data_IF_840728091792
#
_entry.id   IF_840728091792
#
_cell.length_a   1.000
_cell.length_b   1.000
_cell.length_c   1.000
_cell.angle_alpha   90.00
_cell.angle_beta   90.00
_cell.angle_gamma   90.00
#
_symmetry.space_group_name_H-M   'P 1'
#
loop_
_entity.id
_entity.type
_entity.pdbx_description
1 polymer ?
#
# COMPACT_ATOMS: atom_id res chain seq x y z
N UNK A 1 7.64 -7.11 6.55
CA UNK A 1 8.56 -6.59 5.49
C UNK A 1 9.41 -8.33 5.55
N UNK A 2 9.76 -8.91 6.11
CA UNK A 2 10.26 -9.90 5.76
C UNK A 2 10.19 -10.88 4.41
N UNK A 3 8.82 -11.57 4.62
CA UNK A 3 8.08 -11.77 3.73
C UNK A 3 7.89 -11.47 1.74
N UNK A 4 7.88 -10.12 1.91
CA UNK A 4 8.36 -9.32 1.10
C UNK A 4 9.88 -9.50 0.43
N UNK A 5 10.74 -9.05 1.18
CA UNK A 5 12.30 -9.06 1.18
C UNK A 5 12.75 -10.28 0.57
N UNK A 6 12.18 -11.62 0.97
CA UNK A 6 12.56 -12.89 0.59
C UNK A 6 11.50 -13.34 -0.62
N UNK A 7 10.36 -12.46 -1.04
CA UNK A 7 10.08 -12.63 -2.32
C UNK A 7 10.81 -12.23 -3.55
N UNK A 8 11.04 -10.77 -3.11
CA UNK A 8 11.26 -9.95 -4.03
C UNK A 8 13.14 -10.68 -4.36
N UNK A 9 13.61 -11.17 -3.04
CA UNK A 9 14.96 -11.68 -3.58
C UNK A 9 15.00 -13.05 -4.27
N UNK A 10 13.71 -14.24 -3.99
CA UNK A 10 12.98 -15.44 -4.77
C UNK A 10 12.98 -15.00 -5.82
N UNK A 11 12.46 -14.04 -6.80
CA UNK A 11 11.18 -13.85 -7.86
C UNK A 11 12.22 -13.09 -8.68
N UNK A 12 13.22 -12.03 -7.97
CA UNK A 12 14.09 -10.82 -8.48
C UNK A 12 13.58 -10.33 -9.41
N UNK A 13 12.09 -10.01 -8.36
CA UNK A 13 11.58 -8.49 -9.04
C UNK A 13 11.24 -7.76 -8.08
N UNK A 14 10.16 -6.84 -8.45
CA UNK A 14 10.01 -5.64 -7.82
C UNK A 14 8.37 -5.53 -8.19
N UNK A 15 7.70 -6.27 -9.09
CA UNK A 15 6.40 -6.04 -9.72
C UNK A 15 5.45 -6.00 -8.66
N UNK A 16 4.28 -5.19 -8.26
CA UNK A 16 3.62 -5.05 -7.56
C UNK A 16 2.28 -5.04 -8.40
N UNK A 17 1.56 -6.49 -8.42
CA UNK A 17 0.29 -6.73 -9.23
C UNK A 17 -0.71 -6.30 -9.00
N UNK A 18 -1.48 -4.93 -9.42
CA UNK A 18 -3.13 -4.49 -9.15
C UNK A 18 -4.21 -5.75 -9.21
N UNK A 19 -4.67 -5.61 -8.35
CA UNK A 19 -6.32 -6.83 -8.48
C UNK A 19 -7.25 -6.03 -8.43
N UNK A 20 -7.83 -5.16 -9.33
CA UNK A 20 -8.93 -4.18 -9.57
C UNK A 20 -9.80 -4.36 -10.27
N UNK A 21 -10.65 -4.97 -10.08
CA UNK A 21 -11.51 -5.89 -11.49
C UNK A 21 -12.86 -5.09 -11.24
N UNK A 22 -12.90 -4.92 -13.05
CA UNK A 22 -14.10 -4.65 -13.55
C UNK A 22 -15.13 -5.46 -14.25
N UNK A 23 -16.05 -5.24 -14.83
CA UNK A 23 -17.22 -5.99 -15.58
C UNK A 23 -17.90 -7.33 -14.86
N UNK A 24 -18.66 -8.07 -15.26
CA UNK A 24 -19.65 -8.67 -14.37
C UNK A 24 -19.39 -9.52 -13.46
N UNK A 25 -19.98 -9.89 -12.59
CA UNK A 25 -19.55 -10.55 -11.53
C UNK A 25 -19.15 -11.86 -11.87
N UNK A 26 -19.61 -12.70 -12.85
CA UNK A 26 -18.99 -13.77 -13.45
C UNK A 26 -17.84 -13.76 -13.98
N UNK A 27 -17.36 -12.41 -14.54
CA UNK A 27 -16.14 -12.17 -15.64
C UNK A 27 -14.88 -12.24 -14.49
N UNK A 28 -15.24 -11.73 -13.28
CA UNK A 28 -14.36 -11.55 -12.57
C UNK A 28 -13.91 -12.51 -11.13
N UNK A 29 -15.11 -13.36 -10.72
CA UNK A 29 -15.15 -14.29 -10.28
C UNK A 29 -13.83 -15.34 -11.26
N UNK A 30 -14.47 -15.41 -12.50
CA UNK A 30 -13.58 -16.05 -12.92
C UNK A 30 -12.05 -15.61 -13.85
N UNK A 31 -11.99 -14.60 -13.69
CA UNK A 31 -10.55 -13.86 -14.27
C UNK A 31 -9.44 -13.46 -13.43
N UNK A 32 -9.81 -13.06 -11.84
CA UNK A 32 -9.04 -13.30 -10.53
C UNK A 32 -8.56 -13.81 -9.92
N UNK A 33 -9.12 -15.37 -10.13
CA UNK A 33 -7.56 -16.57 -9.97
C UNK A 33 -6.73 -16.63 -10.97
N UNK A 34 -7.29 -17.05 -12.42
CA UNK A 34 -6.23 -16.80 -13.96
C UNK A 34 -5.01 -15.62 -13.55
N UNK A 35 -5.64 -14.36 -13.50
CA UNK A 35 -4.59 -13.30 -13.34
C UNK A 35 -3.66 -13.69 -12.18
N UNK A 36 -4.09 -13.84 -10.94
CA UNK A 36 -3.40 -14.53 -10.19
C UNK A 36 -2.27 -15.38 -10.36
N UNK A 37 -2.81 -16.79 -11.39
CA UNK A 37 -2.10 -18.02 -11.43
C UNK A 37 -0.87 -17.58 -12.49
N UNK A 38 -1.97 -16.83 -13.45
CA UNK A 38 -0.55 -16.33 -14.72
C UNK A 38 0.43 -15.20 -14.42
N UNK A 39 0.35 -14.40 -13.56
CA UNK A 39 0.83 -13.07 -12.48
C UNK A 39 2.22 -13.85 -11.64
N UNK A 40 2.17 -14.85 -10.87
CA UNK A 40 2.48 -15.23 -9.82
C UNK A 40 3.62 -14.92 -9.94
N UNK A 41 4.73 -16.10 -10.50
CA UNK A 41 6.16 -16.17 -10.89
C UNK A 41 6.88 -14.56 -11.15
N UNK A 42 5.95 -13.68 -11.73
CA UNK A 42 6.82 -12.59 -11.72
C UNK A 42 6.71 -11.52 -10.61
N UNK A 43 5.49 -11.87 -9.61
CA UNK A 43 4.83 -10.53 -8.62
C UNK A 43 6.11 -11.21 -7.36
N UNK A 44 6.34 -9.63 -6.88
CA UNK A 44 6.45 -9.78 -5.81
C UNK A 44 5.53 -9.74 -4.33
N UNK A 45 4.49 -8.73 -4.90
CA UNK A 45 3.02 -8.94 -4.44
C UNK A 45 1.73 -8.71 -5.45
N UNK A 46 0.70 -9.02 -4.65
CA UNK A 46 -0.56 -8.27 -4.88
C UNK A 46 -1.05 -7.47 -4.36
N UNK A 47 -1.09 -7.00 -4.92
CA UNK A 47 -2.64 -5.50 -4.33
C UNK A 47 -3.74 -5.56 -5.03
N UNK A 48 -5.12 -5.74 -4.18
CA UNK A 48 -6.21 -5.53 -3.97
C UNK A 48 -6.50 -4.43 -3.80
N UNK A 49 -7.16 -3.31 -4.87
CA UNK A 49 -7.94 -2.11 -4.50
C UNK A 49 -9.61 -2.56 -3.72
N UNK A 50 -9.28 -1.76 -2.56
CA UNK A 50 -10.75 -2.47 -1.88
C UNK A 50 -12.05 -1.87 -2.35
N UNK A 51 -11.39 -0.57 -2.78
CA UNK A 51 -12.93 -0.16 -3.73
C UNK A 51 -13.44 -1.03 -4.72
N UNK A 52 -12.79 -1.33 -5.47
CA UNK A 52 -13.12 -2.18 -6.71
C UNK A 52 -14.41 -3.61 -6.29
N UNK A 53 -13.93 -4.18 -4.98
CA UNK A 53 -14.85 -5.19 -4.56
C UNK A 53 -16.11 -4.62 -3.38
N UNK A 54 -16.22 -3.56 -2.70
CA UNK A 54 -16.80 -2.57 -1.94
C UNK A 54 -17.65 -2.14 -2.85
N UNK A 55 -17.56 -1.96 -4.34
CA UNK A 55 -19.02 -1.80 -4.82
C UNK A 55 -19.77 -2.78 -5.74
N UNK A 56 -19.27 -4.25 -4.52
CA UNK A 56 -20.03 -5.23 -5.09
C UNK A 56 -20.99 -5.78 -4.66
N UNK A 57 -22.04 -6.25 -4.41
CA UNK A 57 -23.00 -7.65 -3.21
C UNK A 57 -22.33 -8.08 -2.62
N UNK A 58 -21.36 -8.88 -2.93
CA UNK A 58 -20.88 -9.83 -2.29
C UNK A 58 -19.21 -9.28 -2.09
N UNK A 59 -18.78 -8.80 -2.38
CA UNK A 59 -17.42 -7.88 -2.56
C UNK A 59 -16.64 -8.42 -1.30
N UNK A 60 -17.05 -7.85 -0.13
CA UNK A 60 -15.81 -8.90 0.71
C UNK A 60 -15.48 -9.89 0.89
N UNK A 61 -16.56 -10.77 0.58
CA UNK A 61 -16.55 -12.30 0.68
C UNK A 61 -15.83 -12.86 -0.59
N UNK A 62 -15.81 -11.79 -1.75
CA UNK A 62 -14.74 -12.57 -3.53
C UNK A 62 -13.49 -11.67 -2.96
N UNK A 63 -12.89 -10.70 -2.44
CA UNK A 63 -11.94 -9.98 -1.82
C UNK A 63 -11.43 -11.14 -0.81
N UNK A 64 -11.69 -11.39 0.47
CA UNK A 64 -11.36 -12.66 1.36
C UNK A 64 -11.20 -13.97 0.10
N UNK A 65 -11.68 -14.43 -0.59
CA UNK A 65 -11.05 -15.63 -1.71
C UNK A 65 -10.37 -15.32 -2.18
N UNK A 66 -10.09 -14.09 -2.73
CA UNK A 66 -9.07 -13.97 -3.52
C UNK A 66 -7.93 -13.72 -3.19
N UNK A 67 -7.62 -13.25 -1.80
CA UNK A 67 -6.81 -13.19 -1.30
C UNK A 67 -6.16 -14.68 -0.28
N UNK A 68 -6.98 -15.70 -0.42
CA UNK A 68 -7.02 -16.65 0.21
C UNK A 68 -5.90 -17.37 -1.13
N UNK A 69 -6.41 -16.96 -2.16
CA UNK A 69 -6.20 -17.74 -3.46
C UNK A 69 -4.78 -17.02 -3.95
N UNK A 70 -4.16 -16.09 -3.19
CA UNK A 70 -3.09 -15.46 -3.56
C UNK A 70 -1.56 -16.91 -2.99
N UNK A 71 -0.56 -17.01 -3.52
CA UNK A 71 0.08 -18.26 -3.11
C UNK A 71 0.98 -17.76 -1.59
N UNK A 72 1.24 -18.36 -0.30
CA UNK A 72 1.53 -18.44 0.74
C UNK A 72 2.77 -17.33 1.01
N UNK A 73 3.65 -17.58 0.16
CA UNK A 73 4.96 -16.85 -0.06
C UNK A 73 4.84 -15.60 -0.84
N UNK A 74 3.71 -14.89 -1.15
CA UNK A 74 3.64 -14.02 -2.29
C UNK A 74 2.83 -12.94 -0.86
N UNK A 75 3.25 -11.79 -0.43
CA UNK A 75 2.62 -10.85 0.16
C UNK A 75 1.71 -10.35 -0.80
N UNK A 76 0.47 -9.70 0.20
CA UNK A 76 -0.81 -9.27 0.03
C UNK A 76 -1.34 -7.72 -0.03
N UNK A 77 -0.68 -6.53 -0.30
CA UNK A 77 -1.08 -5.51 -0.02
C UNK A 77 -2.14 -4.59 -0.05
N UNK A 78 -3.15 -4.61 1.21
CA UNK A 78 -4.80 -4.50 0.97
C UNK A 78 -4.33 -2.84 0.73
N UNK A 79 -4.81 -2.13 -0.95
CA UNK A 79 -4.97 -0.78 -0.85
C UNK A 79 -6.66 -0.30 -0.72
N UNK A 80 -6.63 0.05 0.71
CA UNK A 80 -7.99 0.32 1.32
C UNK A 80 -7.77 2.30 1.76
N UNK A 81 -6.70 2.42 1.43
CA UNK A 81 -6.16 4.42 2.03
C UNK A 81 -7.09 4.58 3.59
N UNK A 82 -7.38 3.64 3.90
CA UNK A 82 -8.02 4.22 5.45
C UNK A 82 -7.27 5.24 6.28
N UNK A 83 -8.37 6.17 6.79
CA UNK A 83 -8.08 7.32 7.95
C UNK A 83 -9.10 7.50 8.27
N UNK A 84 -8.99 7.03 10.07
CA UNK A 84 -9.68 7.68 11.21
C UNK A 84 -9.00 7.79 12.18
N UNK A 85 -9.99 8.08 13.50
CA UNK A 85 -9.90 8.11 14.53
C UNK A 85 -9.35 6.66 15.69
N UNK A 86 -8.12 6.65 16.13
CA UNK A 86 -7.67 5.91 16.77
C UNK A 86 -8.77 4.54 17.44
N UNK A 87 -9.54 4.64 17.62
CA UNK A 87 -10.60 3.33 17.78
C UNK A 87 -10.80 2.66 16.68
N UNK A 88 -11.99 3.80 16.09
CA UNK A 88 -12.41 2.96 14.47
C UNK A 88 -11.18 2.57 13.52
N UNK A 89 -9.88 3.37 13.53
CA UNK A 89 -8.90 2.65 13.23
C UNK A 89 -8.60 1.05 13.55
N UNK A 90 -8.83 0.75 14.66
CA UNK A 90 -8.70 -0.32 15.09
C UNK A 90 -9.57 -1.23 14.15
N UNK A 91 -10.74 -1.48 14.08
CA UNK A 91 -11.68 -2.02 13.42
C UNK A 91 -11.06 -2.24 11.59
N UNK A 92 -10.60 -1.02 11.31
CA UNK A 92 -10.29 -1.14 9.95
C UNK A 92 -8.72 -2.19 9.44
N UNK A 93 -8.27 -2.09 10.56
CA UNK A 93 -7.35 -2.94 11.21
C UNK A 93 -6.80 -4.52 11.01
N UNK A 94 -8.09 -4.49 12.29
CA UNK A 94 -9.02 -6.21 12.10
C UNK A 94 -9.40 -6.80 11.05
N UNK A 95 -9.92 -5.69 10.24
CA UNK A 95 -10.78 -6.00 8.93
C UNK A 95 -9.65 -6.73 8.03
N UNK A 96 -8.63 -5.43 8.15
CA UNK A 96 -8.08 -5.97 6.92
C UNK A 96 -6.47 -6.94 7.60
N UNK A 97 -6.51 -7.25 8.41
CA UNK A 97 -5.49 -8.15 8.66
C UNK A 97 -5.89 -9.66 9.27
N UNK A 98 -7.18 -9.42 9.97
CA UNK A 98 -7.65 -11.03 10.41
C UNK A 98 -8.61 -11.66 10.23
N UNK A 99 -9.54 -10.29 9.57
CA UNK A 99 -10.77 -11.22 8.38
C UNK A 99 -10.08 -11.39 7.72
N UNK A 100 -9.15 -10.13 6.49
CA UNK A 100 -8.84 -10.38 5.22
C UNK A 100 -7.73 -11.46 4.98
N UNK A 101 -6.53 -11.47 6.57
CA UNK A 101 -5.45 -11.92 6.27
C UNK A 101 -4.15 -10.96 5.26
N UNK A 102 -4.76 -9.59 5.34
CA UNK A 102 -3.85 -8.91 4.76
C UNK A 102 -2.36 -9.14 5.14
N UNK A 103 -1.09 -8.51 4.27
CA UNK A 103 0.25 -8.57 4.65
C UNK A 103 0.84 -7.05 4.94
N UNK A 104 0.16 -6.51 4.15
CA UNK A 104 0.16 -5.04 4.32
C UNK A 104 -1.01 -4.21 4.09
N UNK A 105 -1.38 -2.91 4.36
CA UNK A 105 -2.29 -1.91 4.29
C UNK A 105 -1.63 -0.53 3.48
N UNK A 106 -2.31 0.26 2.80
CA UNK A 106 -2.54 1.70 2.51
C UNK A 106 -3.32 2.48 3.53
N UNK A 107 -2.83 3.80 3.59
CA UNK A 107 -3.42 4.61 5.12
C UNK A 107 -3.30 6.06 4.49
N UNK A 108 -3.80 6.61 4.51
CA UNK A 108 -4.17 7.91 4.87
C UNK A 108 -3.92 8.96 5.62
N UNK A 109 -2.56 10.01 5.98
CA UNK A 109 -2.15 10.19 7.82
C UNK A 109 -2.97 11.28 8.04
N UNK A 110 -3.66 11.56 7.06
CA UNK A 110 -4.53 13.16 7.07
C UNK A 110 -5.03 13.44 8.84
N UNK A 111 -5.41 12.12 9.72
CA UNK A 111 -5.78 12.43 10.94
C UNK A 111 -4.22 12.62 11.55
N UNK A 112 -3.18 12.34 11.04
CA UNK A 112 -2.25 11.87 12.16
C UNK A 112 -1.68 10.86 12.59
N UNK A 113 -0.54 10.20 13.70
CA UNK A 113 -0.52 9.38 14.05
C UNK A 113 -1.97 8.26 14.32
N UNK A 114 -3.25 8.83 14.73
CA UNK A 114 -3.89 7.98 14.82
C UNK A 114 -4.68 7.18 13.66
N UNK A 115 -4.36 8.07 12.28
CA UNK A 115 -5.03 6.63 11.01
C UNK A 115 -3.70 5.83 10.95
N UNK A 116 -2.68 6.30 11.37
CA UNK A 116 -1.33 5.30 10.99
C UNK A 116 -1.35 4.01 12.02
N UNK A 117 -1.11 4.48 13.34
CA UNK A 117 -0.24 3.86 14.52
C UNK A 117 -1.19 2.29 14.82
N UNK A 118 -2.47 2.16 14.55
CA UNK A 118 -3.41 0.92 14.77
C UNK A 118 -2.69 -0.04 14.07
N UNK A 119 -2.74 0.30 12.51
CA UNK A 119 -1.77 -0.81 11.37
C UNK A 119 -0.45 -1.00 11.52
N UNK A 120 -0.01 -0.56 12.46
CA UNK A 120 1.46 -0.63 12.78
C UNK A 120 1.87 -2.20 13.42
N UNK A 121 0.57 -3.27 13.00
CA UNK A 121 1.22 -4.10 14.41
C UNK A 121 2.04 -5.21 13.90
N UNK A 122 3.05 -5.78 14.95
CA UNK A 122 3.73 -6.59 14.73
C UNK A 122 3.42 -7.85 13.52
N UNK A 123 4.20 -7.73 12.65
CA UNK A 123 4.32 -8.68 11.45
C UNK A 123 4.07 -7.97 10.45
N UNK A 124 3.02 -6.99 10.34
CA UNK A 124 2.31 -6.19 9.42
C UNK A 124 3.41 -5.26 8.98
N UNK A 125 2.62 -4.49 7.60
CA UNK A 125 3.73 -3.51 7.19
C UNK A 125 2.59 -1.94 6.87
N UNK A 126 2.93 -1.20 6.77
CA UNK A 126 1.76 0.13 6.85
C UNK A 126 2.28 1.17 5.37
N UNK A 127 1.68 1.17 4.29
CA UNK A 127 2.03 2.29 3.44
C UNK A 127 1.28 3.55 3.77
N UNK A 128 1.85 4.67 4.05
CA UNK A 128 1.14 5.70 4.34
C UNK A 128 1.12 6.69 3.00
N UNK A 129 0.14 7.39 3.04
CA UNK A 129 0.04 8.71 1.77
C UNK A 129 0.95 9.68 1.93
N UNK A 130 2.44 9.73 1.37
CA UNK A 130 2.54 11.23 1.50
C UNK A 130 2.78 12.03 0.67
N UNK A 131 3.01 11.40 -1.00
CA UNK A 131 2.91 12.29 -2.53
C UNK A 131 2.35 11.43 -3.25
N UNK A 132 0.75 11.46 -3.56
CA UNK A 132 0.29 10.70 -4.37
C UNK A 132 0.15 11.07 -5.64
N UNK A 133 0.13 10.34 -7.12
CA UNK A 133 0.27 10.53 -8.29
C UNK A 133 -0.38 11.77 -9.03
N UNK A 134 -2.07 11.66 -8.15
CA UNK A 134 -2.69 12.78 -8.40
C UNK A 134 -2.50 14.30 -8.28
N UNK A 135 -2.30 15.30 -9.55
CA UNK A 135 -2.24 16.81 -9.15
C UNK A 135 -3.12 17.18 -7.54
N UNK A 136 -2.75 17.21 -6.96
CA UNK A 136 -3.35 17.62 -5.46
C UNK A 136 -3.22 18.89 -5.06
N UNK A 137 -4.00 20.07 -4.36
CA UNK A 137 -3.77 21.23 -4.28
C UNK A 137 -2.83 21.14 -2.93
N UNK A 138 -3.61 20.38 -2.30
CA UNK A 138 -3.56 20.13 -0.31
C UNK A 138 -1.57 19.45 -0.38
N UNK A 139 -1.54 18.12 -1.46
CA UNK A 139 -0.19 17.75 -0.88
C UNK A 139 0.81 18.49 -1.60
N UNK A 140 0.39 19.87 -2.23
CA UNK A 140 1.31 20.52 -2.67
C UNK A 140 1.26 21.77 -2.23
N UNK A 141 0.43 22.10 -1.58
CA UNK A 141 0.26 23.05 -0.84
C UNK A 141 1.40 23.79 0.32
N UNK A 142 2.14 24.91 0.17
CA UNK A 142 3.02 25.48 0.95
C UNK A 142 2.94 25.56 2.60
N UNK A 143 3.16 24.88 3.84
CA UNK A 143 2.80 25.37 4.89
C UNK A 143 3.50 26.37 5.16
N UNK A 144 3.02 27.46 6.45
CA UNK A 144 3.85 28.27 7.27
C UNK A 144 5.06 28.10 7.11
N UNK A 145 5.58 26.72 7.44
CA UNK A 145 7.14 26.62 7.99
C UNK A 145 8.04 26.63 6.38
N UNK A 146 7.10 26.74 5.43
CA UNK A 146 7.82 27.29 3.85
C UNK A 146 7.82 25.30 3.57
N UNK A 147 7.68 24.46 3.34
CA UNK A 147 7.60 23.33 3.08
C UNK A 147 6.23 22.89 2.69
N UNK A 148 6.14 21.75 1.61
CA UNK A 148 4.84 21.47 1.06
C UNK A 148 4.31 20.26 2.28
N UNK A 149 2.90 20.29 2.43
CA UNK A 149 1.99 19.30 3.34
C UNK A 149 2.67 17.77 3.04
N UNK A 150 3.10 17.53 1.48
CA UNK A 150 3.82 16.13 1.33
C UNK A 150 5.14 15.81 1.99
N UNK A 151 5.75 16.81 2.13
CA UNK A 151 7.37 16.71 3.00
C UNK A 151 7.09 16.57 4.61
N UNK A 152 6.36 17.21 5.34
CA UNK A 152 5.86 17.49 6.61
C UNK A 152 5.07 16.16 6.77
N UNK A 153 4.44 15.71 6.05
CA UNK A 153 4.14 14.29 6.01
C UNK A 153 5.03 13.39 6.05
N UNK A 154 5.54 13.38 5.10
CA UNK A 154 6.65 12.30 5.28
C UNK A 154 7.37 12.30 6.38
N UNK A 155 8.15 13.22 6.76
CA UNK A 155 8.53 13.58 8.33
C UNK A 155 8.02 13.01 9.03
N UNK A 156 6.96 13.43 9.76
CA UNK A 156 6.11 12.89 10.49
C UNK A 156 5.80 11.08 10.39
N UNK A 157 5.86 10.72 8.81
CA UNK A 157 5.78 9.04 9.31
C UNK A 157 7.05 8.68 9.44
N UNK A 158 8.43 9.30 8.93
CA UNK A 158 9.30 8.79 9.23
C UNK A 158 10.24 8.55 10.86
N UNK A 159 9.36 9.67 11.88
CA UNK A 159 9.10 9.46 13.16
C UNK A 159 8.37 8.30 13.62
N UNK A 160 7.32 8.24 13.13
CA UNK A 160 6.73 7.37 13.49
C UNK A 160 7.25 5.56 13.11
N UNK A 161 7.32 5.81 12.07
CA UNK A 161 8.61 4.48 11.46
C UNK A 161 9.60 4.37 12.54
N UNK A 162 10.53 5.59 12.96
CA UNK A 162 11.72 5.32 14.17
C UNK A 162 11.26 4.07 14.69
N UNK A 163 9.91 4.57 15.84
CA UNK A 163 8.89 3.82 16.86
C UNK A 163 8.68 2.88 16.03
N UNK A 164 7.95 2.26 15.34
CA UNK A 164 7.44 1.12 15.00
C UNK A 164 7.92 0.10 13.64
N UNK A 165 8.52 0.70 12.81
CA UNK A 165 9.58 0.33 12.25
C UNK A 165 9.18 -0.97 11.26
N UNK A 166 7.50 -0.33 11.20
CA UNK A 166 6.78 -0.75 9.64
C UNK A 166 6.23 0.00 8.73
N UNK A 167 6.56 0.86 8.90
CA UNK A 167 5.80 1.96 8.33
C UNK A 167 6.72 2.25 6.90
N UNK A 168 6.11 2.88 6.04
CA UNK A 168 6.58 3.18 4.63
C UNK A 168 5.95 3.91 4.32
N UNK A 169 6.13 4.71 2.86
CA UNK A 169 5.84 5.86 2.72
C UNK A 169 5.04 5.25 0.93
N UNK A 170 3.95 5.95 0.71
CA UNK A 170 3.63 5.78 -0.62
C UNK A 170 4.05 7.09 -1.53
N UNK A 171 4.57 7.24 -2.61
CA UNK A 171 5.29 8.08 -3.05
C UNK A 171 4.78 8.00 -5.00
N UNK A 172 4.50 8.57 -5.46
CA UNK A 172 3.97 9.01 -7.02
C UNK A 172 5.02 8.72 -7.71
N UNK A 173 5.05 7.49 -8.68
CA UNK A 173 5.77 7.24 -9.25
C UNK A 173 6.17 8.46 -10.78
N UNK A 174 5.19 9.33 -11.12
CA UNK A 174 5.42 10.29 -11.85
C UNK A 174 5.75 11.73 -11.73
N UNK A 175 6.44 12.18 -10.48
CA UNK A 175 7.62 13.15 -9.87
C UNK A 175 8.71 13.21 -9.36
N UNK A 176 9.13 12.54 -10.41
CA UNK A 176 11.33 11.95 -9.98
C UNK A 176 11.56 12.63 -9.14
N UNK A 177 11.14 14.26 -9.18
CA UNK A 177 12.09 15.25 -8.67
C UNK A 177 11.36 15.02 -6.92
N UNK A 178 9.84 14.94 -6.49
CA UNK A 178 9.37 14.82 -5.35
C UNK A 178 9.86 13.44 -4.80
N UNK A 179 9.84 12.19 -5.78
CA UNK A 179 10.25 11.34 -5.34
C UNK A 179 11.80 11.21 -4.52
N UNK A 180 12.49 11.83 -5.02
CA UNK A 180 14.24 12.33 -4.62
C UNK A 180 14.42 12.81 -3.89
N UNK A 181 13.46 13.94 -3.45
CA UNK A 181 13.50 14.62 -2.22
C UNK A 181 12.70 13.60 -1.03
N UNK A 182 11.99 13.51 -1.29
CA UNK A 182 11.27 12.35 -0.35
C UNK A 182 11.84 11.03 0.33
N UNK A 183 13.50 10.53 -0.37
CA UNK A 183 13.88 9.96 -0.46
C UNK A 183 15.46 10.27 0.28
N UNK A 184 15.95 11.91 0.26
CA UNK A 184 16.78 12.45 0.91
C UNK A 184 16.26 12.66 2.72
N UNK A 185 14.52 13.23 2.62
CA UNK A 185 14.05 13.50 3.99
C UNK A 185 13.79 12.54 4.43
N UNK A 186 13.85 10.81 3.95
CA UNK A 186 12.95 9.81 4.11
C UNK A 186 14.19 8.46 4.24
N UNK A 187 15.53 8.65 4.44
CA UNK A 187 16.58 7.69 3.77
C UNK A 187 16.45 6.05 4.61
N UNK A 188 15.84 6.08 5.58
CA UNK A 188 15.30 4.70 5.75
C UNK A 188 14.46 4.17 6.02
N UNK A 189 13.19 4.69 5.42
CA UNK A 189 11.24 4.26 5.33
C UNK A 189 11.96 2.77 3.89
N UNK A 190 10.91 2.21 3.65
CA UNK A 190 10.06 1.59 2.56
C UNK A 190 9.07 2.61 1.61
N UNK A 191 9.41 2.47 0.80
CA UNK A 191 8.83 3.23 -0.57
C UNK A 191 8.20 2.73 -1.55
N UNK A 192 6.43 2.64 -1.64
CA UNK A 192 5.90 2.24 -2.72
C UNK A 192 5.52 3.35 -3.52
N UNK A 193 5.76 2.50 -5.30
CA UNK A 193 5.54 3.67 -5.69
C UNK A 193 4.21 3.18 -7.22
N UNK A 194 3.08 3.19 -6.79
CA UNK A 194 2.24 2.25 -7.27
C UNK A 194 2.08 2.95 -8.88
N UNK A 195 2.41 3.99 -9.87
CA UNK A 195 2.30 4.46 -11.00
C UNK A 195 3.27 3.93 -12.01
N UNK A 196 4.18 3.32 -11.52
CA UNK A 196 4.64 2.55 -12.08
C UNK A 196 4.17 0.84 -12.90
N UNK A 197 3.40 0.38 -12.03
CA UNK A 197 2.60 -1.05 -12.49
C UNK A 197 2.27 -1.12 -14.30
N UNK A 198 2.42 0.40 -14.92
CA UNK A 198 2.28 0.49 -16.15
C UNK A 198 3.52 0.10 -17.01
N UNK A 199 4.50 0.06 -16.20
CA UNK A 199 6.01 0.10 -17.04
C UNK A 199 6.77 0.06 -15.41
N UNK A 200 7.23 -1.13 -15.06
CA UNK A 200 8.31 -1.85 -13.93
C UNK A 200 8.45 -0.70 -12.94
N UNK A 201 8.12 -0.96 -11.76
CA UNK A 201 8.34 0.01 -10.55
C UNK A 201 10.11 -0.88 -9.91
N UNK A 202 10.98 0.08 -9.46
CA UNK A 202 12.09 0.13 -8.87
C UNK A 202 11.99 0.12 -7.22
N UNK A 203 12.24 -0.86 -6.27
CA UNK A 203 12.49 -0.91 -5.05
C UNK A 203 14.04 -0.69 -5.05
N UNK A 204 14.79 0.08 -4.90
CA UNK A 204 16.09 0.11 -4.47
C UNK A 204 16.25 0.67 -2.57
N UNK A 205 16.74 -0.24 -2.02
CA UNK A 205 17.84 0.17 -0.98
C UNK A 205 19.21 0.46 -1.90
N UNK A 206 19.84 1.52 -1.55
CA UNK A 206 20.95 2.16 -1.77
C UNK A 206 21.49 1.81 -0.67
#
# INVERSE_FOLDING_TARGET
>A
MQKLLTRVAHANTLLCVGLDPTGSDEDVTRRLPQVIAETAPYAAAFKPNLAFFLSRDNGVQLLRQTIAGVPAGIPVILDGKFGDIANTAMHYAQFAYDVLGADAVTVNPYMGADAVVPFARPGKFVFALAKTSNQSAVQDAILQSGEPVSDFTAKMLADLDATHRNIGLVAGATNAAALGRLRQLCPRNGFWCPALARRAATWRRY
#
